data_IF_697331045818
#
_entry.id   IF_697331045818
#
_cell.length_a   1.000
_cell.length_b   1.000
_cell.length_c   1.000
_cell.angle_alpha   90.00
_cell.angle_beta   90.00
_cell.angle_gamma   90.00
#
_symmetry.space_group_name_H-M   'P 1'
#
loop_
_entity.id
_entity.type
_entity.pdbx_description
1 polymer ?
#
# COMPACT_ATOMS: atom_id res chain seq x y z
N UNK A 1 -25.69 4.16 -5.49
CA UNK A 1 -24.94 5.49 -4.48
C UNK A 1 -23.33 4.63 -4.53
N UNK A 2 -22.98 5.52 -4.70
CA UNK A 2 -21.43 5.55 -4.19
C UNK A 2 -20.90 5.25 -2.87
N UNK A 3 -20.13 4.07 -3.03
CA UNK A 3 -19.38 3.91 -1.52
C UNK A 3 -17.79 3.84 -1.58
N UNK A 4 -17.43 4.36 -0.42
CA UNK A 4 -16.11 4.67 -0.13
C UNK A 4 -14.83 3.52 0.20
N UNK A 5 -15.60 2.09 -0.12
CA UNK A 5 -15.46 0.67 0.57
C UNK A 5 -15.42 -0.09 -1.01
N UNK A 6 -13.96 -0.80 -1.12
CA UNK A 6 -14.56 -2.11 -2.11
C UNK A 6 -14.64 -3.32 -1.60
N UNK A 7 -16.13 -3.68 -1.32
CA UNK A 7 -16.49 -4.69 -0.30
C UNK A 7 -16.67 -4.18 1.25
N UNK A 8 -15.93 -5.38 1.41
CA UNK A 8 -15.17 -4.87 2.51
C UNK A 8 -13.92 -4.24 3.26
N UNK A 9 -13.50 -3.90 1.92
CA UNK A 9 -12.14 -3.60 2.24
C UNK A 9 -12.33 -1.29 1.54
N UNK A 10 -11.77 -0.88 2.69
CA UNK A 10 -11.40 0.10 2.72
C UNK A 10 -10.01 0.85 2.04
N UNK A 11 -9.67 0.09 0.72
CA UNK A 11 -8.81 0.44 0.41
C UNK A 11 -8.60 -0.79 -0.81
N UNK A 12 -8.12 -0.83 -2.20
CA UNK A 12 -7.91 -1.29 -3.39
C UNK A 12 -6.20 -1.62 -3.32
N UNK A 13 -5.25 -0.73 -2.80
CA UNK A 13 -4.34 -0.97 -2.68
C UNK A 13 -2.99 -1.78 -2.11
N UNK A 14 -4.01 -1.82 -0.79
CA UNK A 14 -3.43 -2.83 0.34
C UNK A 14 -2.40 -3.96 -0.08
N UNK A 15 -3.40 -4.84 -0.57
CA UNK A 15 -2.78 -6.05 -1.86
C UNK A 15 -1.95 -6.35 -2.51
N UNK A 16 -1.93 -5.07 -3.00
CA UNK A 16 -0.71 -5.05 -3.89
C UNK A 16 0.45 -4.51 -3.33
N UNK A 17 0.21 -3.50 -2.22
CA UNK A 17 1.20 -3.47 -1.75
C UNK A 17 2.09 -4.19 -0.66
N UNK A 18 1.60 -5.31 -0.54
CA UNK A 18 2.02 -6.34 0.23
C UNK A 18 2.48 -7.37 -0.43
N UNK A 19 2.02 -7.32 -1.86
CA UNK A 19 2.93 -8.42 -2.82
C UNK A 19 3.84 -7.81 -3.13
N UNK A 20 3.53 -6.57 -3.76
CA UNK A 20 4.92 -5.64 -4.09
C UNK A 20 6.47 -5.49 -3.39
N UNK A 21 5.73 -5.45 -2.06
CA UNK A 21 6.80 -5.67 -0.79
C UNK A 21 7.54 -6.91 -0.86
N UNK A 22 6.41 -7.85 -0.75
CA UNK A 22 7.06 -9.01 -0.48
C UNK A 22 7.52 -9.87 -1.57
N UNK A 23 7.28 -9.33 -2.79
CA UNK A 23 8.47 -9.38 -4.06
C UNK A 23 9.99 -9.09 -4.25
N UNK A 24 9.96 -8.26 -3.25
CA UNK A 24 11.84 -7.44 -2.92
C UNK A 24 12.59 -8.73 -2.19
N UNK A 25 13.59 -8.66 -3.10
CA UNK A 25 14.69 -9.54 -2.48
C UNK A 25 16.25 -9.01 -2.21
N UNK A 26 16.20 -9.62 -0.47
CA UNK A 26 15.73 -10.04 0.24
C UNK A 26 14.28 -9.18 0.24
N UNK A 27 13.24 -10.49 1.02
CA UNK A 27 11.98 -9.35 1.27
C UNK A 27 12.14 -8.16 2.28
N UNK A 28 11.14 -7.40 1.94
CA UNK A 28 11.41 -5.85 2.64
C UNK A 28 10.42 -6.62 3.68
N UNK A 29 10.74 -6.54 4.97
CA UNK A 29 9.58 -5.98 5.92
C UNK A 29 8.46 -4.79 6.54
N UNK A 30 7.11 -5.48 6.48
CA UNK A 30 6.22 -3.74 7.45
C UNK A 30 7.42 -3.27 7.55
N UNK A 31 8.42 -3.28 8.49
CA UNK A 31 8.86 -2.10 9.50
C UNK A 31 10.02 -1.48 8.31
N UNK A 32 10.52 -2.46 7.19
CA UNK A 32 11.37 -2.04 6.56
C UNK A 32 10.55 -1.03 5.47
N UNK A 33 9.64 -0.84 5.29
CA UNK A 33 8.62 0.24 4.13
C UNK A 33 8.39 0.91 5.21
N UNK A 34 8.19 0.91 6.43
CA UNK A 34 7.61 2.60 7.20
C UNK A 34 9.28 3.29 7.49
N UNK A 35 10.48 2.63 7.03
CA UNK A 35 11.27 3.02 7.48
C UNK A 35 11.79 3.83 6.17
N UNK A 36 11.64 3.28 4.90
CA UNK A 36 12.02 3.83 4.14
C UNK A 36 10.64 5.51 3.54
N UNK A 37 9.38 5.07 3.95
CA UNK A 37 8.25 5.99 3.65
C UNK A 37 8.87 7.09 4.21
N UNK A 38 9.09 7.31 5.81
CA UNK A 38 9.95 8.00 6.20
C UNK A 38 10.95 9.06 5.60
N UNK A 39 11.88 8.42 4.91
CA UNK A 39 12.50 9.04 3.93
C UNK A 39 11.81 9.93 3.08
N UNK A 40 10.77 9.38 2.21
CA UNK A 40 9.86 10.06 1.75
C UNK A 40 9.08 11.46 1.81
N UNK A 41 8.99 11.30 3.48
CA UNK A 41 8.21 12.58 4.48
C UNK A 41 6.99 11.68 4.66
N UNK A 42 6.57 10.65 4.33
CA UNK A 42 5.34 9.96 4.77
C UNK A 42 5.97 9.41 6.27
N UNK A 43 4.97 9.90 7.15
CA UNK A 43 5.34 9.45 8.35
C UNK A 43 4.15 8.36 9.13
N UNK A 44 4.72 7.04 8.58
CA UNK A 44 3.39 5.90 9.01
C UNK A 44 4.32 4.52 9.58
N UNK A 45 3.41 4.37 10.63
CA UNK A 45 4.47 3.00 11.06
C UNK A 45 4.04 1.80 10.68
N UNK A 46 4.76 0.93 11.29
CA UNK A 46 4.21 -0.84 10.87
C UNK A 46 2.69 -0.92 10.74
N UNK A 47 2.54 -0.88 12.19
CA UNK A 47 0.99 -0.84 12.70
C UNK A 47 -0.09 -0.40 11.67
N UNK A 48 0.17 0.84 11.17
CA UNK A 48 -0.11 1.43 9.81
C UNK A 48 -0.33 0.88 8.63
N UNK A 49 0.95 0.33 7.99
CA UNK A 49 0.87 -0.35 7.07
C UNK A 49 0.40 -1.36 6.96
N UNK A 50 -0.01 -2.17 8.15
CA UNK A 50 -0.52 -3.36 8.30
C UNK A 50 -1.98 -3.45 8.24
N UNK A 51 -2.59 -2.07 8.63
CA UNK A 51 -4.00 -2.26 8.47
C UNK A 51 -4.13 -2.09 6.69
N UNK A 52 -3.37 -1.32 6.55
CA UNK A 52 -3.25 -0.91 5.00
C UNK A 52 -3.26 -2.41 4.36
N UNK A 53 -2.40 -3.13 4.30
CA UNK A 53 -2.22 -4.12 3.65
C UNK A 53 -3.45 -4.68 3.75
N UNK A 54 -4.00 -5.03 4.99
CA UNK A 54 -5.59 -6.03 5.26
C UNK A 54 -6.78 -5.24 4.92
N UNK A 55 -6.61 -3.76 4.18
CA UNK A 55 -7.92 -3.45 4.16
C UNK A 55 -8.50 -2.63 4.96
N UNK A 56 -8.15 -2.06 6.24
CA UNK A 56 -8.39 -1.71 7.34
C UNK A 56 -8.45 -0.51 7.70
N UNK A 57 -7.71 0.41 6.35
CA UNK A 57 -7.52 1.65 6.68
C UNK A 57 -7.77 2.45 5.00
N UNK A 58 -8.11 3.31 5.37
CA UNK A 58 -8.20 4.18 3.95
C UNK A 58 -6.80 4.71 3.55
N UNK A 59 -7.08 4.59 2.61
CA UNK A 59 -5.16 5.72 1.56
C UNK A 59 -5.70 6.43 0.73
N UNK A 60 -4.79 7.63 1.16
CA UNK A 60 -4.93 8.95 0.54
C UNK A 60 -4.33 8.82 -1.01
N UNK A 61 -4.68 9.68 -1.62
CA UNK A 61 -3.84 9.88 -3.12
C UNK A 61 -2.26 10.35 -2.72
N UNK A 62 -2.66 11.25 -1.45
CA UNK A 62 -0.88 11.57 -1.35
C UNK A 62 0.31 10.31 -0.83
N UNK A 63 -0.73 9.36 0.25
CA UNK A 63 0.21 8.27 0.83
C UNK A 63 0.34 7.34 -0.66
N UNK A 64 -0.28 7.11 -1.75
CA UNK A 64 -0.75 6.07 -2.60
C UNK A 64 0.42 6.69 -3.34
N UNK A 65 0.88 7.96 -3.57
CA UNK A 65 1.56 8.04 -4.76
C UNK A 65 3.45 7.63 -3.93
N UNK A 66 2.95 8.05 -2.61
CA UNK A 66 4.47 7.99 -1.96
C UNK A 66 4.95 6.34 -1.95
N UNK A 67 4.04 5.76 -1.81
CA UNK A 67 4.08 3.86 -1.41
C UNK A 67 4.51 3.64 -2.74
N UNK A 68 4.00 4.58 -4.25
CA UNK A 68 4.69 4.08 -5.44
C UNK A 68 6.03 4.49 -5.48
N UNK A 69 6.27 5.61 -4.95
CA UNK A 69 8.42 6.36 -5.10
C UNK A 69 8.56 5.27 -4.65
N UNK A 70 8.54 4.61 -3.09
CA UNK A 70 8.78 4.32 -2.10
C UNK A 70 9.44 2.21 -3.02
N UNK A 71 8.18 1.89 -3.24
CA UNK A 71 8.35 0.83 -4.07
C UNK A 71 8.34 0.49 -5.50
N UNK A 72 9.23 1.79 -5.83
CA UNK A 72 9.44 1.64 -7.27
C UNK A 72 8.52 1.17 -8.42
N UNK A 73 7.61 1.90 -8.40
CA UNK A 73 6.11 1.01 -8.95
C UNK A 73 5.80 2.29 -9.26
N UNK A 74 4.45 2.26 -10.17
CA UNK A 74 3.64 3.31 -10.87
C UNK A 74 2.26 3.32 -9.75
N UNK A 75 1.48 4.26 -9.61
CA UNK A 75 0.69 4.25 -9.19
C UNK A 75 -0.49 3.40 -9.63
N UNK A 76 -0.28 3.19 -10.82
CA UNK A 76 -1.62 2.23 -11.84
C UNK A 76 -1.30 0.46 -10.60
N UNK A 77 -0.40 0.22 -10.56
CA UNK A 77 0.33 -0.99 -10.38
C UNK A 77 -0.45 -1.09 -8.96
N UNK A 78 0.08 -0.17 -8.48
CA UNK A 78 -0.92 -0.56 -7.11
C UNK A 78 -2.24 -0.47 -6.62
N UNK A 79 -3.26 0.42 -7.59
CA UNK A 79 -4.52 0.01 -7.85
C UNK A 79 -4.99 -0.94 -8.71
N UNK A 80 -4.27 -1.56 -9.34
CA UNK A 80 -5.36 -2.59 -10.46
C UNK A 80 -5.04 -3.87 -9.87
N UNK A 81 -6.11 -4.22 -9.67
CA UNK A 81 -7.30 -5.23 -9.46
C UNK A 81 -6.12 -6.98 -9.75
N UNK A 82 -5.79 -7.49 -8.94
CA UNK A 82 -4.82 -8.79 -9.15
C UNK A 82 -6.03 -9.51 -9.26
N UNK A 83 -7.19 -9.79 -9.13
CA UNK A 83 -7.95 -11.34 -9.48
C UNK A 83 -8.88 -10.60 -10.58
N UNK A 84 -8.46 -9.20 -11.40
CA UNK A 84 -9.36 -8.90 -12.68
C UNK A 84 -8.63 -10.02 -13.74
N UNK A 85 -9.85 -10.54 -13.92
CA UNK A 85 -9.74 -11.24 -15.36
C UNK A 85 -10.06 -11.08 -16.69
#
# INVERSE_FOLDING_TARGET
MYKNKNGDLNNISGANIAKIRKSFSPTMSQRALADKLQLYGLDLDKNAIQRIECGKRFVTDIELVVFAETLNVSVLELISSPCHS
#
